data_IF_107181399805
#
_entry.id   IF_107181399805
#
_cell.length_a   1.000
_cell.length_b   1.000
_cell.length_c   1.000
_cell.angle_alpha   90.00
_cell.angle_beta   90.00
_cell.angle_gamma   90.00
#
_symmetry.space_group_name_H-M   'P 1'
#
loop_
_entity.id
_entity.type
_entity.pdbx_description
1 polymer ?
#
# COMPACT_ATOMS: atom_id res chain seq x y z
N UNK A 1 4.57 -23.81 -0.28
CA UNK A 1 4.56 -23.62 -1.75
C UNK A 1 4.58 -22.20 -2.13
N UNK A 2 4.44 -20.97 -1.02
CA UNK A 2 4.50 -19.50 -1.53
C UNK A 2 6.19 -18.86 -1.87
N UNK A 3 7.08 -19.77 -1.40
CA UNK A 3 8.65 -19.78 -1.03
C UNK A 3 8.76 -19.63 -2.48
N UNK A 4 8.58 -21.02 -3.74
CA UNK A 4 9.12 -21.10 -4.67
C UNK A 4 8.41 -20.31 -5.98
N UNK A 5 7.54 -19.65 -5.92
CA UNK A 5 6.69 -18.56 -6.65
C UNK A 5 7.47 -17.05 -6.15
N UNK A 6 8.30 -16.96 -5.13
CA UNK A 6 8.86 -15.72 -4.85
C UNK A 6 10.37 -16.11 -5.38
N UNK A 7 11.08 -16.81 -5.42
CA UNK A 7 12.29 -16.69 -5.99
C UNK A 7 12.38 -17.28 -7.44
N UNK A 8 10.95 -17.66 -8.06
CA UNK A 8 11.06 -17.70 -9.68
C UNK A 8 11.11 -15.94 -10.13
N UNK A 9 10.52 -15.64 -9.06
CA UNK A 9 10.13 -13.74 -9.85
C UNK A 9 11.36 -13.05 -9.60
N UNK A 10 12.16 -13.36 -8.57
CA UNK A 10 13.61 -12.68 -8.58
C UNK A 10 14.48 -12.87 -9.61
N UNK A 11 14.55 -14.44 -9.86
CA UNK A 11 15.31 -14.62 -11.01
C UNK A 11 15.14 -14.53 -12.31
N UNK A 12 13.75 -13.91 -12.78
CA UNK A 12 13.39 -13.65 -13.68
C UNK A 12 13.44 -12.33 -14.47
N UNK A 13 14.53 -12.11 -15.50
CA UNK A 13 15.27 -10.97 -15.52
C UNK A 13 14.25 -10.01 -16.52
N UNK A 14 13.14 -10.54 -17.12
CA UNK A 14 11.98 -9.84 -17.42
C UNK A 14 11.13 -8.72 -16.93
N UNK A 15 10.12 -8.56 -17.35
CA UNK A 15 9.05 -7.73 -17.38
C UNK A 15 7.65 -8.78 -16.96
N UNK A 16 7.67 -8.25 -15.35
CA UNK A 16 6.34 -9.26 -14.31
C UNK A 16 5.85 -8.22 -14.13
N UNK A 17 4.48 -8.66 -14.12
CA UNK A 17 3.18 -7.82 -14.49
C UNK A 17 2.38 -8.38 -13.24
N UNK A 18 1.73 -8.17 -12.28
CA UNK A 18 0.12 -8.42 -11.53
C UNK A 18 -0.81 -7.44 -12.41
N UNK A 19 -2.47 -7.72 -12.68
CA UNK A 19 -3.47 -7.44 -12.51
C UNK A 19 -4.31 -6.92 -10.99
N UNK A 20 -5.00 -5.87 -10.88
CA UNK A 20 -5.48 -5.77 -9.88
C UNK A 20 -7.17 -6.52 -10.07
N UNK A 21 -7.54 -7.08 -8.84
CA UNK A 21 -9.41 -7.27 -8.91
C UNK A 21 -9.96 -6.70 -9.51
N UNK A 22 -10.61 -7.13 -10.63
CA UNK A 22 -11.74 -6.47 -11.13
C UNK A 22 -12.95 -6.26 -10.47
N UNK A 23 -13.55 -5.39 -11.00
CA UNK A 23 -15.43 -5.04 -10.75
C UNK A 23 -15.89 -6.54 -9.73
N UNK A 24 -16.18 -7.70 -10.84
CA UNK A 24 -16.26 -8.85 -10.27
C UNK A 24 -15.84 -9.29 -9.12
N UNK A 25 -14.64 -9.49 -9.25
CA UNK A 25 -13.95 -9.73 -7.76
C UNK A 25 -14.21 -9.17 -6.39
N UNK A 26 -14.37 -7.42 -6.45
CA UNK A 26 -14.67 -6.61 -5.47
C UNK A 26 -16.37 -7.26 -4.99
N UNK A 27 -17.35 -7.40 -6.74
CA UNK A 27 -18.60 -7.49 -5.66
C UNK A 27 -18.56 -8.88 -5.37
N UNK A 28 -18.11 -9.89 -5.47
CA UNK A 28 -17.93 -10.99 -5.02
C UNK A 28 -17.81 -10.78 -3.55
N UNK A 29 -16.48 -9.88 -3.27
CA UNK A 29 -16.13 -9.88 -1.71
C UNK A 29 -17.31 -9.23 -0.56
N UNK A 30 -17.79 -8.42 -1.60
CA UNK A 30 -19.27 -7.44 -1.06
C UNK A 30 -20.40 -7.83 -0.07
N UNK A 31 -20.70 -9.47 -0.87
CA UNK A 31 -21.44 -10.22 -0.96
C UNK A 31 -21.99 -10.53 0.31
N UNK A 32 -23.08 -10.17 1.02
CA UNK A 32 -23.66 -10.60 1.63
C UNK A 32 -23.11 -9.71 3.11
N UNK A 33 -22.41 -8.43 2.92
CA UNK A 33 -22.67 -7.27 4.09
C UNK A 33 -23.39 -6.30 3.76
N UNK A 34 -23.65 -5.58 4.79
CA UNK A 34 -24.58 -4.37 5.07
C UNK A 34 -23.85 -3.16 4.77
N UNK A 35 -22.33 -3.51 6.09
CA UNK A 35 -21.36 -2.48 6.11
C UNK A 35 -20.07 -2.91 5.88
N UNK A 36 -19.55 -2.37 4.68
CA UNK A 36 -18.15 -2.70 4.16
C UNK A 36 -16.84 -1.85 4.22
N UNK A 37 -15.97 -1.95 4.60
CA UNK A 37 -14.94 -1.08 4.04
C UNK A 37 -14.00 -1.72 3.56
N UNK A 38 -13.62 -1.30 2.46
CA UNK A 38 -12.64 -2.05 1.93
C UNK A 38 -11.50 -0.73 1.79
N UNK A 39 -10.25 -1.17 1.88
CA UNK A 39 -8.67 -0.86 1.79
C UNK A 39 -8.19 -1.20 0.48
N UNK A 40 -7.54 0.00 -0.07
CA UNK A 40 -6.53 -0.66 -1.41
C UNK A 40 -5.23 -0.03 -1.60
N UNK A 41 -4.31 -0.48 -2.03
CA UNK A 41 -3.28 0.55 -2.50
C UNK A 41 -3.53 1.66 -2.88
N UNK A 42 -2.73 2.24 -3.21
CA UNK A 42 -2.26 3.93 -3.52
C UNK A 42 -3.27 4.00 -5.55
N UNK A 43 -4.25 4.39 -6.00
CA UNK A 43 -4.77 4.32 -6.91
C UNK A 43 -3.64 5.12 -7.69
N UNK A 44 -2.79 5.52 -7.65
CA UNK A 44 -1.52 5.94 -8.32
C UNK A 44 -0.31 4.50 -9.18
N UNK A 45 -0.67 3.73 -7.98
CA UNK A 45 0.24 2.61 -8.21
C UNK A 45 -0.59 1.47 -9.15
N UNK A 46 -2.15 1.31 -8.51
CA UNK A 46 -2.74 0.53 -8.70
C UNK A 46 -4.31 0.83 -9.30
N UNK A 47 -5.31 -0.05 -10.29
CA UNK A 47 -6.69 -0.01 -10.79
C UNK A 47 -7.45 0.04 -9.67
N UNK A 48 -6.80 -0.68 -8.43
CA UNK A 48 -7.60 -1.53 -7.58
C UNK A 48 -8.70 -0.52 -6.81
N UNK A 49 -8.38 0.58 -6.36
CA UNK A 49 -8.99 1.34 -6.16
C UNK A 49 -10.41 1.83 -6.45
N UNK A 50 -9.76 2.39 -7.88
CA UNK A 50 -11.29 2.22 -9.44
C UNK A 50 -12.14 0.97 -9.46
N UNK A 51 -11.74 0.33 -9.35
CA UNK A 51 -13.05 -1.06 -9.40
C UNK A 51 -13.34 -1.15 -8.59
N UNK A 52 -12.60 -1.08 -6.85
CA UNK A 52 -13.40 -0.87 -5.85
C UNK A 52 -14.48 -0.28 -5.35
N UNK A 53 -14.29 1.24 -5.96
CA UNK A 53 -15.11 2.46 -6.30
C UNK A 53 -16.16 2.03 -6.99
N UNK A 54 -16.09 1.49 -8.09
CA UNK A 54 -17.33 1.05 -9.19
C UNK A 54 -17.86 0.06 -8.87
N UNK A 55 -17.40 -0.86 -8.56
CA UNK A 55 -17.43 -1.74 -7.34
C UNK A 55 -18.90 -1.70 -6.37
N UNK A 56 -18.23 -0.65 -5.28
CA UNK A 56 -19.28 -0.43 -3.87
C UNK A 56 -20.47 0.91 -4.68
N UNK A 57 -20.47 1.08 -5.82
CA UNK A 57 -21.72 2.03 -6.83
C UNK A 57 -22.81 1.09 -7.04
N UNK A 58 -21.82 0.09 -7.78
CA UNK A 58 -23.01 -1.01 -8.20
C UNK A 58 -23.73 -1.66 -7.14
N UNK A 59 -22.71 -2.34 -6.30
CA UNK A 59 -23.37 -3.24 -5.33
C UNK A 59 -24.35 -2.28 -4.00
N UNK A 60 -24.41 -0.95 -3.99
CA UNK A 60 -25.26 0.05 -3.02
C UNK A 60 -26.32 0.02 -4.04
N UNK A 61 -26.06 0.06 -5.14
CA UNK A 61 -27.47 0.42 -5.97
C UNK A 61 -28.38 -0.69 -6.04
N UNK A 62 -27.87 -2.40 -6.18
CA UNK A 62 -28.76 -3.26 -6.17
C UNK A 62 -28.91 -3.62 -4.53
N UNK A 63 -28.07 -3.53 -3.57
CA UNK A 63 -28.81 -3.57 -1.77
C UNK A 63 -28.83 -1.96 -1.11
N UNK A 64 -30.43 -1.69 -1.16
CA UNK A 64 -30.28 -0.54 -0.71
C UNK A 64 -30.80 -0.53 0.86
N UNK A 65 -29.79 -0.09 1.37
CA UNK A 65 -29.28 -0.04 2.82
C UNK A 65 -27.67 -0.81 3.08
N UNK A 66 -27.12 -1.14 2.38
CA UNK A 66 -25.79 -1.47 2.56
C UNK A 66 -24.92 -0.15 2.31
N UNK A 67 -23.84 -0.03 3.19
CA UNK A 67 -22.75 1.24 2.72
C UNK A 67 -21.72 0.08 2.72
N UNK A 68 -20.83 0.81 1.50
CA UNK A 68 -19.60 0.52 0.73
C UNK A 68 -18.61 2.04 1.39
N UNK A 69 -17.82 1.91 1.82
CA UNK A 69 -16.25 2.97 2.48
C UNK A 69 -14.91 2.15 1.45
N UNK A 70 -14.80 2.62 0.03
CA UNK A 70 -13.43 2.41 -0.07
C UNK A 70 -12.44 3.71 0.33
N UNK A 71 -11.07 2.70 0.78
CA UNK A 71 -10.38 4.14 1.31
C UNK A 71 -8.99 3.85 0.38
N UNK A 72 -8.58 4.72 -0.22
CA UNK A 72 -7.35 4.85 -1.35
C UNK A 72 -6.30 4.77 -0.56
N UNK A 73 -5.12 4.21 0.29
CA UNK A 73 -4.52 3.96 1.66
C UNK A 73 -3.29 4.97 1.66
N UNK A 74 -3.51 5.45 0.09
CA UNK A 74 -2.22 6.56 -0.65
C UNK A 74 -1.02 6.19 -0.54
N UNK A 75 -0.90 4.94 -0.34
CA UNK A 75 -0.13 3.96 0.52
C UNK A 75 0.22 2.24 -0.08
N UNK A 76 0.97 1.78 0.20
CA UNK A 76 1.12 0.27 -0.25
C UNK A 76 2.04 -0.89 1.10
N UNK A 77 2.11 -2.35 0.90
CA UNK A 77 2.32 -2.67 1.60
C UNK A 77 1.86 -3.00 3.15
N UNK A 78 2.69 -2.76 4.42
CA UNK A 78 2.82 -2.94 5.46
C UNK A 78 1.28 -2.08 6.60
N UNK A 79 1.68 -0.72 5.97
CA UNK A 79 0.67 0.26 5.66
C UNK A 79 -0.87 0.09 6.13
N UNK A 80 -1.57 -0.49 5.08
CA UNK A 80 -2.70 -1.18 5.10
C UNK A 80 -3.31 -1.86 6.15
N UNK A 81 -2.57 -3.11 6.56
CA UNK A 81 -2.84 -3.57 7.69
C UNK A 81 -2.71 -2.07 8.92
N UNK A 82 -1.75 -1.80 9.25
CA UNK A 82 -2.34 -0.06 10.46
C UNK A 82 -3.60 0.31 10.20
N UNK A 83 -3.90 0.34 9.13
CA UNK A 83 -5.56 1.32 8.74
C UNK A 83 -6.23 -0.29 8.90
N UNK A 84 -6.20 -1.23 8.26
CA UNK A 84 -7.27 -1.97 8.96
C UNK A 84 -7.58 -2.57 10.14
N UNK A 85 -6.04 -2.46 10.61
CA UNK A 85 -6.54 -2.74 12.72
C UNK A 85 -7.06 -1.67 12.84
N UNK A 86 -6.71 -0.63 12.87
CA UNK A 86 -7.47 0.86 13.57
C UNK A 86 -9.14 0.64 12.86
N UNK A 87 -9.46 0.41 11.76
CA UNK A 87 -10.82 0.81 11.10
C UNK A 87 -11.25 -0.86 12.47
N UNK A 88 -10.82 -1.62 12.57
CA UNK A 88 -11.61 -2.87 13.62
C UNK A 88 -11.65 -2.66 14.81
N UNK A 89 -10.64 -1.75 15.41
CA UNK A 89 -10.36 -0.91 16.82
C UNK A 89 -11.71 0.05 17.01
N UNK A 90 -12.06 0.77 15.82
CA UNK A 90 -13.44 1.48 15.99
C UNK A 90 -14.03 1.00 15.90
N UNK A 91 -14.76 0.16 15.31
CA UNK A 91 -16.08 -1.06 15.43
C UNK A 91 -15.67 -2.04 16.62
N UNK A 92 -14.88 -2.58 16.88
CA UNK A 92 -15.06 -2.78 18.52
C UNK A 92 -15.43 -1.84 19.52
N UNK A 93 -15.03 -0.86 19.28
CA UNK A 93 -15.48 0.84 20.25
C UNK A 93 -16.57 0.92 20.11
N UNK A 94 -17.79 0.21 18.90
CA UNK A 94 -19.03 0.62 18.71
C UNK A 94 -19.26 1.70 17.94
N UNK A 95 -18.59 2.49 17.29
CA UNK A 95 -18.64 4.05 16.68
C UNK A 95 -19.50 3.12 15.16
N UNK A 96 -20.11 4.41 14.91
CA UNK A 96 -21.21 4.00 13.46
C UNK A 96 -19.96 4.12 11.77
N UNK A 97 -20.56 3.88 11.15
CA UNK A 97 -20.46 3.61 9.81
C UNK A 97 -19.55 5.64 9.77
N UNK A 98 -20.25 6.28 9.49
CA UNK A 98 -19.54 7.60 8.91
C UNK A 98 -18.75 8.16 10.02
N UNK A 99 -18.86 8.07 11.05
CA UNK A 99 -17.99 7.95 12.83
C UNK A 99 -16.52 7.62 12.12
N UNK A 100 -16.50 6.00 11.47
CA UNK A 100 -15.18 5.03 11.39
C UNK A 100 -15.07 5.71 10.03
N UNK A 101 -15.29 6.10 9.03
CA UNK A 101 -15.07 6.96 7.24
C UNK A 101 -14.43 8.04 8.01
N UNK A 102 -14.73 8.76 9.00
CA UNK A 102 -14.22 10.53 9.07
C UNK A 102 -12.93 10.34 9.69
N UNK A 103 -12.99 9.15 10.38
CA UNK A 103 -11.32 8.87 11.40
C UNK A 103 -10.54 8.14 10.60
N UNK A 104 -10.95 7.64 9.56
CA UNK A 104 -10.27 6.72 8.50
C UNK A 104 -9.40 8.17 7.44
N UNK A 105 -10.40 8.83 6.83
CA UNK A 105 -9.97 9.52 6.28
C UNK A 105 -8.91 10.92 7.28
N UNK A 106 -8.70 10.93 8.05
CA UNK A 106 -7.80 11.67 9.05
C UNK A 106 -6.43 10.38 9.33
N UNK A 107 -6.76 9.64 9.85
CA UNK A 107 -5.96 8.67 10.36
C UNK A 107 -4.71 8.55 9.36
N UNK A 108 -5.11 8.10 8.44
CA UNK A 108 -3.83 7.95 7.27
C UNK A 108 -3.30 8.65 6.61
N UNK A 109 -3.72 9.89 7.22
CA UNK A 109 -2.72 11.08 7.09
C UNK A 109 -1.82 11.37 8.35
N UNK A 110 -1.52 9.92 9.53
CA UNK A 110 -0.45 9.76 10.36
C UNK A 110 -0.03 8.79 10.56
N UNK A 111 -0.28 7.71 9.44
CA UNK A 111 0.60 6.79 8.88
C UNK A 111 1.64 6.87 8.09
N UNK A 112 2.43 6.37 7.75
CA UNK A 112 3.81 6.55 6.68
C UNK A 112 3.95 5.75 6.73
N UNK A 113 4.41 5.12 5.25
CA UNK A 113 5.20 4.09 4.32
C UNK A 113 6.59 4.50 4.17
N UNK A 114 7.71 4.02 5.18
CA UNK A 114 9.29 3.83 4.47
C UNK A 114 9.29 2.49 3.83
N UNK A 115 10.18 2.36 3.06
CA UNK A 115 10.65 1.26 2.18
C UNK A 115 12.26 1.35 1.93
N UNK A 116 12.50 0.25 1.76
CA UNK A 116 14.11 -0.31 1.50
C UNK A 116 14.28 -1.30 -0.08
N UNK A 117 14.08 -0.67 -1.23
CA UNK A 117 14.53 -1.60 -2.04
C UNK A 117 15.70 -1.92 -2.96
N UNK A 118 15.61 -2.97 -3.20
CA UNK A 118 17.18 -3.27 -3.81
C UNK A 118 17.49 -3.01 -5.19
N UNK A 119 15.75 -2.77 -5.83
CA UNK A 119 15.67 -2.83 -7.42
C UNK A 119 14.66 -1.81 -7.65
N UNK A 120 14.08 -1.09 -8.08
CA UNK A 120 13.20 -0.52 -9.11
C UNK A 120 13.04 -0.91 -10.25
N UNK A 121 13.77 -1.61 -10.59
CA UNK A 121 13.93 -2.22 -12.13
C UNK A 121 12.32 -2.67 -12.49
N UNK A 122 11.71 -3.47 -11.79
CA UNK A 122 10.31 -3.96 -12.35
C UNK A 122 9.07 -3.03 -11.85
N UNK A 123 8.98 -1.95 -11.36
CA UNK A 123 8.01 -1.10 -11.02
C UNK A 123 8.53 0.31 -12.35
N UNK A 124 9.66 0.39 -12.58
CA UNK A 124 10.19 1.42 -13.81
C UNK A 124 9.78 0.52 -15.25
N UNK A 125 9.92 -0.61 -15.12
CA UNK A 125 9.14 -1.28 -16.57
C UNK A 125 7.98 -1.26 -16.65
N UNK A 126 7.34 -1.18 -15.48
CA UNK A 126 5.71 -1.28 -15.70
C UNK A 126 5.23 0.54 -15.35
N UNK A 127 6.50 1.76 -15.40
CA UNK A 127 5.40 2.28 -15.43
C UNK A 127 5.11 3.42 -13.83
N UNK A 128 5.31 2.75 -13.25
CA UNK A 128 5.30 3.01 -11.29
C UNK A 128 6.11 3.79 -10.94
N UNK A 129 7.05 4.20 -11.08
CA UNK A 129 7.90 5.21 -11.08
C UNK A 129 8.10 5.92 -11.84
N UNK A 130 8.31 7.61 -11.29
CA UNK A 130 9.07 8.31 -12.50
C UNK A 130 10.13 7.94 -13.23
N UNK A 131 10.54 8.53 -14.38
CA UNK A 131 11.64 8.34 -15.23
C UNK A 131 12.82 8.68 -14.40
N UNK A 132 12.93 9.35 -13.69
CA UNK A 132 14.34 9.94 -12.89
C UNK A 132 14.75 8.67 -12.10
N UNK A 133 13.75 8.37 -11.49
CA UNK A 133 13.92 7.32 -10.12
C UNK A 133 14.53 5.67 -10.87
N UNK A 134 13.92 5.64 -12.53
CA UNK A 134 14.17 4.65 -13.04
C UNK A 134 15.75 4.08 -13.12
N UNK A 135 16.00 5.67 -13.51
CA UNK A 135 17.99 5.59 -13.67
C UNK A 135 18.86 5.06 -12.89
N UNK A 136 17.84 5.14 -11.37
CA UNK A 136 18.79 4.66 -9.94
C UNK A 136 18.78 2.93 -10.32
N UNK A 137 18.01 2.40 -10.64
CA UNK A 137 17.48 0.99 -10.85
C UNK A 137 18.88 0.21 -11.31
N UNK A 138 19.77 0.04 -11.50
CA UNK A 138 20.77 -0.26 -12.76
C UNK A 138 22.23 -0.36 -11.51
N UNK A 139 22.36 0.17 -10.09
CA UNK A 139 23.54 0.11 -9.76
C UNK A 139 24.12 -0.90 -8.49
N UNK A 140 24.63 -1.90 -8.83
CA UNK A 140 24.99 -2.91 -8.17
C UNK A 140 25.47 -2.64 -6.75
N UNK A 141 24.34 -3.73 -5.44
CA UNK A 141 25.11 -3.45 -4.27
C UNK A 141 24.32 -1.55 -3.82
N UNK A 142 23.13 -0.72 -4.65
CA UNK A 142 22.90 -0.15 -4.08
C UNK A 142 21.42 -0.48 -3.54
N UNK A 143 20.78 0.38 -2.59
CA UNK A 143 19.26 0.00 -2.18
C UNK A 143 18.74 1.48 -1.72
N UNK A 144 17.83 1.39 -2.28
CA UNK A 144 17.13 2.63 -2.74
C UNK A 144 15.74 2.92 -1.16
N UNK A 145 16.28 3.94 -0.34
CA UNK A 145 15.26 4.34 0.37
C UNK A 145 14.09 5.20 0.17
N UNK A 146 13.12 5.19 -0.01
CA UNK A 146 11.66 5.96 0.17
C UNK A 146 10.63 6.44 0.93
N UNK A 147 10.07 6.73 0.37
CA UNK A 147 8.68 6.71 1.29
C UNK A 147 7.17 6.86 -0.03
N UNK A 148 5.58 7.09 0.94
CA UNK A 148 4.78 7.21 0.06
C UNK A 148 4.54 8.24 0.49
N UNK A 149 4.28 9.40 -1.05
CA UNK A 149 4.49 10.68 -0.82
C UNK A 149 2.39 11.03 -0.34
N UNK A 150 2.06 12.21 0.09
CA UNK A 150 0.98 12.72 0.26
C UNK A 150 0.13 12.28 -0.42
N UNK A 151 0.44 12.09 -1.77
CA UNK A 151 -0.03 11.73 -2.97
C UNK A 151 -0.38 10.47 -3.52
N UNK A 152 0.57 9.32 -2.30
CA UNK A 152 0.23 8.12 -2.85
C UNK A 152 1.72 7.73 -3.78
N UNK A 153 2.03 8.62 -4.43
CA UNK A 153 3.65 8.25 -5.32
C UNK A 153 4.79 7.85 -4.52
N UNK A 154 5.46 6.79 -5.07
CA UNK A 154 6.92 6.35 -4.64
C UNK A 154 8.19 7.26 -4.55
N UNK A 155 8.44 7.57 -3.68
CA UNK A 155 9.16 9.13 -3.70
C UNK A 155 10.75 8.41 -3.29
N UNK A 156 11.94 8.50 -3.71
CA UNK A 156 13.20 8.06 -3.54
C UNK A 156 13.41 9.40 -2.29
N UNK A 157 13.78 8.92 -1.20
CA UNK A 157 14.78 9.71 -0.44
C UNK A 157 16.05 10.12 -0.51
N UNK A 158 16.65 8.67 -0.70
CA UNK A 158 18.45 8.83 -0.37
C UNK A 158 18.62 7.28 -1.26
N UNK A 159 20.03 6.78 -1.33
CA UNK A 159 20.82 5.79 -1.75
C UNK A 159 21.41 5.28 -0.77
N UNK A 160 21.56 4.20 -0.78
CA UNK A 160 22.85 3.43 0.67
C UNK A 160 23.20 2.21 -0.08
N UNK A 161 24.29 1.90 0.49
CA UNK A 161 25.00 0.77 0.08
C UNK A 161 24.67 -0.34 1.03
N UNK A 162 24.59 -1.50 0.27
CA UNK A 162 24.64 -2.49 1.65
C UNK A 162 23.06 -2.85 2.43
N UNK A 163 22.87 -3.76 2.80
CA UNK A 163 21.67 -4.19 3.75
C UNK A 163 21.88 -3.05 5.16
N UNK A 164 22.90 -3.48 5.70
CA UNK A 164 23.28 -2.66 7.22
C UNK A 164 22.78 -0.85 6.88
N UNK A 165 23.54 -0.28 6.30
CA UNK A 165 23.22 1.07 5.47
C UNK A 165 21.78 1.22 5.33
N UNK A 166 21.02 0.65 4.90
CA UNK A 166 19.46 0.45 4.50
C UNK A 166 19.13 0.68 5.56
N UNK A 167 19.18 -0.36 6.84
CA UNK A 167 18.43 -0.09 7.80
C UNK A 167 18.80 0.95 8.77
N UNK A 168 19.93 1.34 9.24
CA UNK A 168 20.57 2.92 9.82
C UNK A 168 19.44 4.11 8.85
N UNK A 169 19.56 3.95 7.81
CA UNK A 169 18.87 5.22 7.25
C UNK A 169 17.11 4.82 7.03
N UNK A 170 16.89 3.84 7.16
CA UNK A 170 15.55 3.58 7.70
C UNK A 170 15.21 3.87 9.02
N UNK A 171 15.67 3.73 10.10
CA UNK A 171 15.55 4.34 11.29
C UNK A 171 16.11 5.73 11.32
N UNK A 172 17.03 6.36 10.88
CA UNK A 172 17.10 7.93 10.53
C UNK A 172 15.72 8.58 10.09
N UNK A 173 15.41 8.03 8.97
CA UNK A 173 14.12 8.43 8.18
C UNK A 173 12.90 8.50 9.55
N UNK A 174 12.74 6.95 10.17
CA UNK A 174 11.52 7.20 10.61
C UNK A 174 11.95 8.77 12.13
N UNK A 175 12.68 8.25 12.47
CA UNK A 175 13.25 9.47 13.74
C UNK A 175 12.99 10.70 13.02
N UNK A 176 12.89 11.34 11.56
CA UNK A 176 13.20 12.42 10.96
C UNK A 176 11.83 12.65 10.46
N UNK A 177 10.96 12.05 10.27
CA UNK A 177 9.26 11.92 10.38
C UNK A 177 8.37 12.30 11.33
N UNK A 178 9.20 12.43 12.15
CA UNK A 178 8.72 12.90 13.77
C UNK A 178 7.89 11.31 14.67
N UNK A 179 8.74 10.35 14.46
CA UNK A 179 8.24 9.14 14.73
C UNK A 179 8.56 9.00 16.29
N UNK A 180 7.62 9.21 17.33
CA UNK A 180 8.48 9.35 18.75
C UNK A 180 8.24 7.83 19.87
N UNK A 181 6.65 7.34 19.63
CA UNK A 181 6.20 6.83 19.77
C UNK A 181 5.52 6.09 19.14
N UNK A 182 4.65 4.48 19.41
CA UNK A 182 3.43 3.79 19.02
C UNK A 182 3.49 2.73 17.42
N UNK A 183 2.69 2.40 17.05
CA UNK A 183 2.41 0.94 16.22
C UNK A 183 3.61 1.22 15.16
N UNK A 184 5.02 0.10 14.87
CA UNK A 184 5.54 -0.07 13.49
C UNK A 184 5.37 -1.65 12.95
N UNK A 185 4.81 -1.73 12.00
CA UNK A 185 4.73 -2.96 10.74
C UNK A 185 6.17 -3.38 9.85
N UNK A 186 6.97 -3.91 10.17
CA UNK A 186 7.73 -4.30 9.10
C UNK A 186 7.11 -5.31 8.61
N UNK A 187 7.61 -5.24 6.73
CA UNK A 187 7.55 -6.34 6.08
C UNK A 187 8.70 -6.38 5.41
N UNK A 188 9.03 -7.61 5.11
CA UNK A 188 10.30 -8.18 4.45
C UNK A 188 10.22 -9.30 3.42
N UNK A 189 11.23 -9.64 2.36
CA UNK A 189 10.74 -10.47 1.44
C UNK A 189 12.35 -11.21 1.62
N UNK A 190 12.47 -12.03 3.09
CA UNK A 190 13.73 -12.50 3.19
C UNK A 190 14.95 -11.88 3.72
#
# INVERSE_FOLDING_TARGET
>A
RHSSKINAVQLYKGKTSTSCPNIGDWLEAYEGADEIYAITITGTLSGSCNAAQLAAEEYQAEHPGAQVFVLDSLSAGPELVLLAEHIRALIEEGREFDEVCEEMLRYRHHTHLLFSLESLANLARNGRVKPAVAAVARMLNIRVIGKASDAGELDVLCKTRGEHGALERLVLELKGHGYTNGKVIIAHCG
#
